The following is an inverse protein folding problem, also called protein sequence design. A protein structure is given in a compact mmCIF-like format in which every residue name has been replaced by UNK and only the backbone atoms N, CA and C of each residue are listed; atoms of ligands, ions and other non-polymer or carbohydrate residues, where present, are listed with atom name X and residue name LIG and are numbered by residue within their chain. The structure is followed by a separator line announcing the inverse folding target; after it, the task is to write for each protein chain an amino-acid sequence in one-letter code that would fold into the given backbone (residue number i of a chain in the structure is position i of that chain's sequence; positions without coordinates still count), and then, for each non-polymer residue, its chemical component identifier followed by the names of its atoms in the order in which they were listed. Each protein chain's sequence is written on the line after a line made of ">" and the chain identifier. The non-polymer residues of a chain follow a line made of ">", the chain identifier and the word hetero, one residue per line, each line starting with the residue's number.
data_IF_261483237047
#
_entry.id   IF_261483237047
#
_cell.length_a   1.000
_cell.length_b   1.000
_cell.length_c   1.000
_cell.angle_alpha   90.00
_cell.angle_beta   90.00
_cell.angle_gamma   90.00
#
_symmetry.space_group_name_H-M   'P 1'
#
loop_
_entity.id
_entity.type
_entity.pdbx_description
1 polymer ?
#
# COMPACT_ATOMS: atom_id res chain seq x y z
N UNK A 1 4.72 -16.47 35.83
CA UNK A 1 3.44 -15.22 35.58
C UNK A 1 2.59 -15.85 34.07
N UNK A 2 1.21 -16.71 34.79
CA UNK A 2 0.70 -17.13 33.93
C UNK A 2 0.09 -15.58 32.80
N UNK A 3 -0.01 -15.75 31.51
CA UNK A 3 -0.48 -14.37 31.10
C UNK A 3 -1.85 -15.35 30.58
N UNK A 4 -3.15 -14.47 31.00
CA UNK A 4 -4.36 -14.90 30.56
C UNK A 4 -4.47 -14.29 29.21
N UNK A 5 -3.97 -15.14 28.16
CA UNK A 5 -4.58 -14.68 26.74
C UNK A 5 -6.21 -14.64 26.34
N UNK A 6 -6.60 -13.86 25.50
CA UNK A 6 -7.93 -14.26 25.11
C UNK A 6 -7.96 -15.92 24.53
N UNK A 7 -9.15 -16.80 24.40
CA UNK A 7 -9.21 -18.01 24.37
C UNK A 7 -9.66 -17.82 22.73
N UNK A 8 -9.88 -17.04 22.12
CA UNK A 8 -10.66 -16.89 20.57
C UNK A 8 -10.21 -15.83 20.13
N UNK A 9 -8.74 -15.23 19.36
CA UNK A 9 -8.01 -14.27 19.27
C UNK A 9 -8.36 -14.10 17.52
N UNK A 10 -8.73 -13.06 16.95
CA UNK A 10 -8.97 -12.85 15.75
C UNK A 10 -7.51 -12.18 15.29
N UNK A 11 -7.37 -12.63 14.08
CA UNK A 11 -6.12 -12.67 13.23
C UNK A 11 -5.74 -10.96 13.79
N UNK A 12 -4.59 -10.04 13.83
CA UNK A 12 -4.26 -9.10 14.04
C UNK A 12 -4.58 -8.47 15.25
N UNK A 13 -5.46 -9.38 16.36
CA UNK A 13 -6.28 -9.00 17.67
C UNK A 13 -4.64 -8.24 18.47
N UNK A 14 -4.85 -7.08 19.61
CA UNK A 14 -3.98 -6.47 20.23
C UNK A 14 -4.48 -6.71 21.33
N UNK A 15 -3.34 -7.30 22.34
CA UNK A 15 -3.67 -7.81 23.73
C UNK A 15 -2.19 -6.96 24.56
N UNK A 16 -2.63 -6.47 25.35
CA UNK A 16 -2.04 -5.75 26.54
C UNK A 16 -1.39 -6.47 27.59
N UNK A 17 -0.55 -6.57 27.99
CA UNK A 17 -0.29 -7.46 29.23
C UNK A 17 -0.23 -6.41 30.40
N UNK A 18 -0.79 -6.72 31.78
CA UNK A 18 -0.43 -6.28 32.97
C UNK A 18 1.09 -5.72 33.14
N UNK A 19 1.70 -6.33 32.41
CA UNK A 19 3.03 -5.90 32.67
C UNK A 19 3.32 -4.39 31.28
N UNK A 20 2.26 -4.29 30.59
CA UNK A 20 2.39 -2.62 29.71
C UNK A 20 3.29 -3.64 28.18
N UNK A 21 3.36 -4.88 28.11
CA UNK A 21 3.74 -5.77 27.01
C UNK A 21 2.48 -6.05 26.15
N UNK A 22 2.54 -5.32 25.06
CA UNK A 22 1.94 -5.41 23.38
C UNK A 22 2.02 -7.02 22.88
N UNK A 23 1.04 -7.50 22.86
CA UNK A 23 1.14 -8.83 21.74
C UNK A 23 0.25 -8.70 20.84
N UNK A 24 0.41 -9.56 19.66
CA UNK A 24 -0.31 -9.36 18.23
C UNK A 24 -0.63 -10.60 18.11
N UNK A 25 -1.78 -11.00 17.56
CA UNK A 25 -1.99 -12.60 16.71
C UNK A 25 -1.88 -12.68 15.88
N UNK A 26 -1.14 -13.60 15.56
CA UNK A 26 -0.45 -14.09 14.45
C UNK A 26 -1.44 -14.76 13.38
N UNK A 27 -2.27 -15.38 14.38
CA UNK A 27 -3.39 -16.61 13.57
C UNK A 27 -2.97 -17.70 14.18
N UNK A 28 -1.55 -18.13 14.53
CA UNK A 28 -1.06 -19.33 15.30
C UNK A 28 -0.84 -18.67 16.91
N UNK A 29 -0.14 -17.73 17.08
CA UNK A 29 0.35 -17.28 18.49
C UNK A 29 0.36 -16.25 18.49
N UNK A 30 0.41 -15.54 20.03
CA UNK A 30 1.01 -14.30 20.25
C UNK A 30 2.20 -14.11 20.14
N UNK A 31 2.78 -12.71 19.69
CA UNK A 31 3.97 -12.56 19.44
C UNK A 31 4.31 -11.12 20.05
N UNK A 32 4.76 -10.89 20.70
CA UNK A 32 5.34 -9.88 20.86
C UNK A 32 5.50 -8.47 19.42
N UNK A 33 4.71 -7.33 19.94
CA UNK A 33 4.84 -6.47 19.01
C UNK A 33 5.23 -5.08 19.09
N UNK A 34 5.56 -4.41 19.05
CA UNK A 34 5.15 -3.24 18.91
C UNK A 34 4.20 -2.72 17.95
N UNK A 35 3.11 -2.59 17.95
CA UNK A 35 2.34 -2.14 17.11
C UNK A 35 1.99 -0.82 16.80
N UNK A 36 3.47 -0.31 16.08
CA UNK A 36 3.32 1.08 15.65
C UNK A 36 2.35 1.07 14.84
N UNK A 37 1.58 1.90 14.65
CA UNK A 37 0.20 2.31 14.23
C UNK A 37 0.50 3.39 12.48
N UNK A 38 1.63 3.76 12.80
CA UNK A 38 2.43 4.81 12.00
C UNK A 38 3.45 3.75 10.89
N UNK A 39 3.78 2.53 11.53
CA UNK A 39 4.41 1.50 10.22
C UNK A 39 3.29 0.81 9.56
N UNK A 40 2.00 0.91 9.75
CA UNK A 40 0.71 0.48 9.06
C UNK A 40 -0.05 1.31 8.04
N UNK A 41 0.66 2.63 8.08
CA UNK A 41 -0.44 3.16 7.17
C UNK A 41 0.14 3.10 6.05
N UNK A 42 1.60 3.12 5.67
CA UNK A 42 2.31 2.99 4.80
C UNK A 42 1.88 1.78 3.62
N UNK A 43 1.75 0.69 4.51
CA UNK A 43 0.87 -0.82 3.31
C UNK A 43 -0.46 -0.42 3.11
N UNK A 44 -1.18 0.55 4.23
CA UNK A 44 -2.98 0.67 4.15
C UNK A 44 -3.07 1.47 2.29
N UNK A 45 -4.29 1.51 1.71
CA UNK A 45 -4.26 1.81 0.47
C UNK A 45 -4.49 3.39 0.65
N UNK A 46 -4.98 4.26 1.69
CA UNK A 46 -4.92 5.55 2.07
C UNK A 46 -4.12 5.97 2.14
N UNK A 47 -2.73 5.42 2.80
CA UNK A 47 -1.58 5.85 3.33
C UNK A 47 -0.79 6.23 1.62
N UNK A 48 -1.19 4.80 0.47
CA UNK A 48 -0.98 4.75 -0.40
C UNK A 48 -1.18 6.31 -1.49
N UNK A 49 -2.59 6.64 -1.47
CA UNK A 49 -3.17 7.14 -2.09
C UNK A 49 -2.99 8.96 -1.54
N UNK A 50 -2.78 8.61 -0.23
CA UNK A 50 -2.13 10.20 0.03
C UNK A 50 -1.23 10.58 -0.36
N UNK A 51 0.11 9.86 -0.71
CA UNK A 51 1.51 9.70 -0.96
C UNK A 51 1.36 10.09 -2.66
N UNK A 52 0.28 9.08 -3.35
CA UNK A 52 0.43 9.52 -4.65
C UNK A 52 -0.38 10.41 -4.97
N UNK A 53 -1.41 12.02 -4.14
CA UNK A 53 -1.79 12.93 -4.17
C UNK A 53 -0.99 13.55 -4.01
N UNK A 54 -0.07 13.38 -3.18
CA UNK A 54 1.25 14.68 -2.69
C UNK A 54 2.35 14.61 -3.83
N UNK A 55 2.77 13.50 -4.75
CA UNK A 55 3.61 13.62 -5.23
C UNK A 55 2.80 14.33 -6.82
N UNK A 56 1.63 13.78 -7.21
CA UNK A 56 0.77 14.43 -7.91
C UNK A 56 0.38 16.44 -7.99
N UNK A 57 0.48 16.54 -6.33
CA UNK A 57 0.57 17.60 -6.47
C UNK A 57 -0.87 17.81 -6.12
N UNK A 58 -2.01 17.01 -6.33
CA UNK A 58 -3.34 17.09 -6.16
C UNK A 58 -3.57 17.43 -4.66
N UNK A 59 -3.32 17.88 -4.53
CA UNK A 59 -4.40 18.97 -2.88
C UNK A 59 -4.97 19.95 -3.07
N UNK A 60 -6.72 19.08 -2.16
CA UNK A 60 -7.86 19.63 -2.19
C UNK A 60 -7.64 21.20 -0.96
N UNK A 61 -7.84 21.86 -2.44
CA UNK A 61 -7.61 23.32 -1.47
C UNK A 61 -9.16 23.14 -1.09
N UNK A 62 -9.81 23.82 0.18
CA UNK A 62 -11.56 24.25 0.74
C UNK A 62 -12.46 24.36 -0.34
N UNK A 63 -12.62 23.18 -0.75
CA UNK A 63 -13.97 23.39 -1.41
C UNK A 63 -13.89 23.54 -3.20
N UNK A 64 -12.43 23.13 -3.10
CA UNK A 64 -12.07 22.56 -4.92
C UNK A 64 -12.09 20.59 -4.51
N UNK A 65 -12.59 20.36 -6.14
CA UNK A 65 -12.50 18.82 -6.23
C UNK A 65 -10.68 18.33 -6.49
N UNK A 66 -10.60 17.23 -6.39
CA UNK A 66 -9.24 16.95 -7.07
C UNK A 66 -9.04 16.25 -8.02
N UNK A 67 -7.94 17.12 -8.57
CA UNK A 67 -8.00 17.08 -10.46
C UNK A 67 -8.15 15.43 -10.56
N UNK A 68 -7.49 14.40 -9.99
CA UNK A 68 -7.56 13.41 -9.84
C UNK A 68 -8.63 12.34 -9.58
N UNK A 69 -9.53 11.78 -10.32
CA UNK A 69 -10.52 11.20 -9.24
C UNK A 69 -10.03 10.29 -8.34
N UNK A 70 -10.98 9.78 -7.69
CA UNK A 70 -10.63 8.47 -6.89
C UNK A 70 -10.20 6.80 -7.86
N UNK A 71 -11.54 7.27 -8.69
CA UNK A 71 -11.74 6.04 -9.68
C UNK A 71 -10.36 5.81 -10.41
N UNK A 72 -9.88 7.34 -11.25
CA UNK A 72 -8.61 7.15 -11.93
C UNK A 72 -7.82 6.17 -10.97
N UNK A 73 -7.28 6.80 -9.59
CA UNK A 73 -6.54 6.46 -9.13
C UNK A 73 -6.60 4.82 -8.81
N UNK A 74 -7.43 4.42 -8.16
CA UNK A 74 -7.65 3.22 -7.58
C UNK A 74 -7.36 1.82 -9.04
N UNK A 75 -8.01 2.20 -10.12
CA UNK A 75 -7.89 1.36 -11.02
C UNK A 75 -5.93 1.47 -11.69
N UNK A 76 -5.63 2.84 -11.52
CA UNK A 76 -4.26 2.68 -11.51
C UNK A 76 -3.50 1.73 -10.69
N UNK A 77 -3.71 1.89 -9.70
CA UNK A 77 -3.55 0.83 -8.56
C UNK A 77 -3.40 -0.40 -8.53
N UNK A 78 -5.12 -0.79 -9.09
CA UNK A 78 -5.10 -2.47 -9.79
C UNK A 78 -3.98 -3.08 -10.59
N UNK A 79 -3.61 -1.76 -11.95
CA UNK A 79 -3.02 -1.99 -12.43
C UNK A 79 -1.53 -2.04 -12.23
N UNK A 80 -1.32 -1.43 -11.29
CA UNK A 80 0.32 -1.95 -10.41
C UNK A 80 0.76 -2.79 -9.98
N UNK A 81 -0.73 -3.23 -9.41
CA UNK A 81 -0.43 -4.61 -9.01
C UNK A 81 0.10 -5.65 -9.37
N UNK A 82 -0.93 -5.62 -10.85
CA UNK A 82 -0.77 -6.92 -11.65
C UNK A 82 0.19 -6.56 -12.55
N UNK A 83 0.77 -5.24 -12.63
CA UNK A 83 2.45 -5.44 -13.42
C UNK A 83 3.33 -5.69 -12.60
N UNK A 84 3.39 -5.43 -10.95
CA UNK A 84 4.15 -6.05 -9.91
C UNK A 84 4.14 -7.59 -9.80
N UNK A 85 2.78 -8.04 -9.81
CA UNK A 85 2.97 -9.41 -10.19
C UNK A 85 3.25 -10.07 -11.41
N UNK A 86 3.52 -9.15 -12.68
CA UNK A 86 3.93 -10.04 -13.95
C UNK A 86 5.58 -10.05 -14.32
N UNK A 87 6.08 -8.69 -13.24
CA UNK A 87 7.45 -8.49 -12.98
C UNK A 87 8.09 -9.33 -12.04
N UNK A 88 7.59 -9.61 -10.71
CA UNK A 88 8.05 -10.11 -9.77
C UNK A 88 6.39 -10.82 -9.28
N UNK A 89 6.34 -12.08 -9.34
CA UNK A 89 5.55 -12.89 -8.58
C UNK A 89 5.44 -13.57 -7.30
N UNK A 90 6.50 -13.82 -6.94
CA UNK A 90 7.45 -13.95 -5.30
C UNK A 90 6.88 -12.98 -4.58
N UNK A 91 6.29 -11.62 -4.86
CA UNK A 91 5.76 -10.47 -3.98
C UNK A 91 4.58 -11.31 -3.37
N UNK A 92 3.98 -11.47 -4.51
CA UNK A 92 2.34 -12.42 -3.72
C UNK A 92 2.72 -14.07 -3.40
N UNK A 93 3.06 -14.45 -3.08
CA UNK A 93 3.96 -15.85 -2.33
C UNK A 93 2.70 -15.92 -1.79
N UNK A 94 2.65 -15.19 -0.78
CA UNK A 94 1.56 -15.51 0.74
C UNK A 94 0.45 -15.48 0.64
N UNK A 95 0.24 -14.94 -0.69
CA UNK A 95 -1.39 -14.67 -0.88
C UNK A 95 -1.55 -15.86 -2.30
N UNK A 96 -0.65 -16.95 -2.43
CA UNK A 96 -1.01 -18.20 -3.16
C UNK A 96 -0.75 -17.61 -4.25
N UNK A 97 -0.58 -16.59 -5.26
CA UNK A 97 0.03 -15.91 -6.32
C UNK A 97 -1.41 -14.70 -6.75
N UNK A 98 -2.08 -14.70 -6.01
CA UNK A 98 -3.73 -14.26 -6.18
C UNK A 98 -3.51 -11.87 -6.21
N UNK A 99 -3.61 -11.79 -7.02
CA UNK A 99 -3.63 -10.29 -6.86
C UNK A 99 -4.81 -9.55 -6.25
N UNK A 100 -4.80 -8.72 -5.26
CA UNK A 100 -5.83 -8.47 -4.89
C UNK A 100 -5.99 -7.35 -5.66
N UNK A 101 -7.63 -7.25 -5.88
CA UNK A 101 -8.20 -5.75 -6.33
C UNK A 101 -9.03 -5.04 -5.49
N UNK A 102 -8.90 -3.84 -6.00
CA UNK A 102 -9.52 -2.68 -4.19
C UNK A 102 -10.52 -1.69 -5.51
N UNK A 103 -11.61 -1.15 -4.24
CA UNK A 103 -12.51 -0.09 -5.22
C UNK A 103 -12.53 0.85 -3.64
N UNK A 104 -13.21 1.86 -4.33
CA UNK A 104 -13.23 3.31 -3.39
C UNK A 104 -13.94 2.79 -2.44
N UNK A 105 -13.31 3.36 -1.45
CA UNK A 105 -14.22 2.81 0.24
C UNK A 105 -12.95 1.85 1.30
N UNK A 106 -12.24 1.51 0.20
CA UNK A 106 -11.06 0.42 0.58
C UNK A 106 -10.12 1.31 1.89
N UNK A 107 -9.96 2.17 1.66
CA UNK A 107 -9.05 2.76 1.98
C UNK A 107 -8.13 2.89 3.21
N UNK A 108 -9.38 1.63 4.33
CA UNK A 108 -8.38 0.96 5.31
C UNK A 108 -7.94 -0.02 5.35
N UNK A 109 -7.97 -1.13 4.03
CA UNK A 109 -7.82 -2.16 3.78
C UNK A 109 -6.21 -2.28 3.43
N UNK A 110 -5.55 -2.78 3.95
CA UNK A 110 -4.05 -3.24 3.84
C UNK A 110 -3.54 -3.63 2.36
N UNK A 111 -2.54 -3.56 2.03
CA UNK A 111 -1.79 -4.02 0.98
C UNK A 111 -0.93 -5.25 0.98
N UNK A 112 -1.58 -6.96 0.55
CA UNK A 112 -0.21 -7.76 0.65
C UNK A 112 1.15 -7.48 0.18
N UNK A 113 2.30 -6.57 0.41
CA UNK A 113 3.02 -6.49 -0.40
C UNK A 113 4.16 -5.48 1.13
N UNK A 114 5.57 -6.26 0.96
CA UNK A 114 6.18 -5.82 1.91
C UNK A 114 6.92 -4.24 1.49
N UNK A 115 6.50 -3.57 2.81
CA UNK A 115 6.58 -1.86 2.52
C UNK A 115 7.93 -1.79 1.72
N UNK A 116 8.84 -2.43 1.41
CA UNK A 116 10.09 -2.25 0.14
C UNK A 116 9.50 -1.60 -0.94
N UNK A 117 8.61 -2.44 -1.45
CA UNK A 117 7.57 -2.49 -2.88
C UNK A 117 6.35 -1.03 -2.48
N UNK A 118 6.73 -0.45 -1.73
CA UNK A 118 5.46 0.02 -1.32
C UNK A 118 5.70 1.65 -2.33
N UNK A 119 6.72 2.45 -2.58
CA UNK A 119 7.23 3.46 -3.23
C UNK A 119 7.13 3.39 -4.86
N UNK A 120 7.54 1.95 -5.16
CA UNK A 120 7.64 1.29 -6.59
C UNK A 120 6.21 1.17 -6.86
N UNK A 121 5.05 0.75 -6.51
CA UNK A 121 3.46 0.51 -6.75
C UNK A 121 3.21 2.37 -6.76
N UNK A 122 3.42 3.16 -5.73
CA UNK A 122 3.44 4.50 -5.73
C UNK A 122 3.73 5.44 -7.10
N UNK A 123 5.07 5.17 -7.79
CA UNK A 123 5.79 5.21 -8.57
C UNK A 123 4.72 5.08 -9.74
N UNK A 124 4.27 4.21 -9.58
CA UNK A 124 3.51 3.12 -10.82
C UNK A 124 2.54 4.14 -10.89
N UNK A 125 1.46 4.34 -9.87
CA UNK A 125 0.08 4.95 -9.53
C UNK A 125 0.29 6.60 -10.18
N UNK A 126 1.43 7.49 -9.85
CA UNK A 126 1.87 8.60 -10.35
C UNK A 126 1.98 8.83 -11.80
N UNK A 127 3.00 7.63 -12.25
CA UNK A 127 3.32 7.72 -13.78
C UNK A 127 2.00 7.56 -14.70
N UNK A 128 1.33 6.39 -14.32
CA UNK A 128 0.09 6.11 -15.04
C UNK A 128 -1.16 7.33 -15.04
N UNK A 129 -1.14 7.56 -14.07
CA UNK A 129 -1.95 9.01 -13.89
C UNK A 129 -1.36 9.86 -14.58
N UNK A 130 -0.55 10.23 -14.49
CA UNK A 130 -0.03 11.37 -15.53
C UNK A 130 0.23 10.90 -17.29
N UNK A 131 0.25 9.76 -17.84
CA UNK A 131 0.43 9.42 -18.57
C UNK A 131 -1.33 9.93 -19.69
N UNK A 132 -2.28 9.63 -18.32
CA UNK A 132 -3.62 10.17 -18.86
C UNK A 132 -4.27 11.36 -18.67
N UNK A 133 -3.04 12.17 -18.66
CA UNK A 133 -3.67 14.05 -18.60
C UNK A 133 -2.62 13.89 -19.93
N UNK A 134 -3.74 14.92 -21.14
CA UNK A 134 -3.79 15.30 -22.47
C UNK A 134 -2.35 16.30 -22.39
N UNK A 135 -1.69 16.54 -21.58
CA UNK A 135 -1.05 17.67 -21.28
C UNK A 135 0.96 16.84 -21.71
N UNK A 136 0.88 17.02 -22.59
CA UNK A 136 2.16 16.81 -22.89
C UNK A 136 3.59 17.03 -22.60
N UNK A 137 3.80 17.81 -21.66
CA UNK A 137 4.82 18.20 -21.05
C UNK A 137 5.15 17.26 -19.64
N UNK A 138 4.30 16.34 -19.75
CA UNK A 138 3.67 15.82 -18.41
C UNK A 138 4.73 14.02 -18.99
N UNK A 139 4.79 13.71 -20.30
CA UNK A 139 5.34 12.17 -20.41
C UNK A 139 6.71 12.43 -19.85
N UNK A 140 7.49 12.97 -19.43
CA UNK A 140 8.96 12.83 -19.51
C UNK A 140 8.99 12.60 -18.15
N UNK A 141 8.34 13.48 -17.44
CA UNK A 141 7.90 12.67 -15.81
C UNK A 141 7.60 11.83 -15.61
N UNK A 142 6.22 11.24 -16.81
CA UNK A 142 5.47 10.08 -16.03
C UNK A 142 6.29 8.80 -16.98
N UNK A 143 7.49 8.94 -17.40
CA UNK A 143 8.17 7.91 -17.70
C UNK A 143 9.20 7.85 -16.97
N UNK A 144 9.58 9.28 -16.43
CA UNK A 144 10.93 8.68 -15.11
C UNK A 144 9.73 8.00 -13.64
N UNK A 145 8.73 7.85 -13.32
CA UNK A 145 8.29 7.25 -12.49
C UNK A 145 8.13 5.84 -12.66
N UNK A 146 7.51 5.54 -14.05
CA UNK A 146 7.70 4.14 -14.52
C UNK A 146 8.92 3.60 -14.43
N UNK A 147 9.62 4.42 -14.99
CA UNK A 147 11.07 3.92 -14.82
C UNK A 147 11.81 3.60 -13.50
N UNK A 148 11.96 4.52 -12.71
CA UNK A 148 11.19 4.06 -11.26
C UNK A 148 11.34 2.88 -10.48
N UNK A 149 9.69 2.75 -11.39
CA UNK A 149 9.14 1.21 -10.40
C UNK A 149 9.90 0.45 -10.72
N UNK A 150 10.09 0.13 -12.29
CA UNK A 150 10.96 -1.19 -12.86
C UNK A 150 12.33 -1.28 -12.30
N UNK A 151 12.85 -0.27 -12.01
CA UNK A 151 14.35 -0.54 -11.78
C UNK A 151 14.05 -0.77 -10.43
N UNK A 152 13.36 -0.60 -8.92
CA UNK A 152 13.15 -0.67 -7.56
C UNK A 152 12.62 -2.28 -8.17
N UNK A 153 11.84 -2.64 -8.78
CA UNK A 153 11.37 -4.35 -8.75
C UNK A 153 12.47 -5.05 -9.27
N UNK A 154 13.43 -4.06 -10.27
CA UNK A 154 15.09 -5.09 -10.36
C UNK A 154 15.91 -5.68 -9.46
N UNK A 155 15.86 -4.43 -8.47
CA UNK A 155 17.27 -4.17 -7.65
C UNK A 155 16.92 -4.97 -6.28
N UNK A 156 15.78 -5.58 -6.12
CA UNK A 156 15.64 -6.45 -4.96
C UNK A 156 15.82 -7.94 -5.31
N UNK A 157 16.94 -8.43 -6.17
CA UNK A 157 16.76 -9.56 -6.68
C UNK A 157 17.70 -10.38 -5.35
#
# INVERSE_FOLDING_TARGET
>A
MDFDFPLDPVLYQIWTAPTGAVYVWNGSAWVVGVYDSTTQNFAQIGGIMAQVRTLLQDQSLAGSEYRYSDDSLYMSLNMGLLEMYRIRPDIFLAEYFTVPQYTIGQSDSAIPIEQQFVPALVYYVVGMTQLRDDEGEQDARASSFLGKFTSMLAAVA
#
